data_IF_310124138658
#
_entry.id   IF_310124138658
#
_cell.length_a   1.000
_cell.length_b   1.000
_cell.length_c   1.000
_cell.angle_alpha   90.00
_cell.angle_beta   90.00
_cell.angle_gamma   90.00
#
_symmetry.space_group_name_H-M   'P 1'
#
loop_
_entity.id
_entity.type
_entity.pdbx_description
1 polymer ?
#
# COMPACT_ATOMS: atom_id res chain seq x y z
N UNK A 1 5.52 4.62 12.28
CA UNK A 1 6.65 4.48 11.61
C UNK A 1 5.63 5.95 10.31
N UNK A 2 6.50 7.12 10.46
CA UNK A 2 6.36 8.08 9.43
C UNK A 2 6.89 7.55 7.82
N UNK A 3 5.72 7.20 6.97
CA UNK A 3 6.34 6.84 5.37
C UNK A 3 6.50 7.73 4.53
N UNK A 4 7.41 8.31 4.15
CA UNK A 4 8.26 9.51 3.55
C UNK A 4 9.06 9.21 2.26
N UNK A 5 8.20 9.20 1.15
CA UNK A 5 9.01 9.18 -0.32
C UNK A 5 8.78 9.54 -1.73
N UNK A 6 9.45 9.08 -2.78
CA UNK A 6 9.17 9.34 -4.48
C UNK A 6 8.94 8.31 -4.79
N UNK A 7 7.85 7.99 -5.31
CA UNK A 7 7.90 6.71 -6.60
C UNK A 7 7.82 6.59 -7.64
N UNK A 8 8.80 5.94 -8.46
CA UNK A 8 8.75 6.09 -9.87
C UNK A 8 7.90 4.94 -10.28
N UNK A 9 6.93 4.90 -10.46
CA UNK A 9 5.18 4.27 -11.16
C UNK A 9 5.48 4.17 -12.26
N UNK A 10 4.58 3.07 -12.28
CA UNK A 10 4.00 2.98 -14.36
C UNK A 10 2.49 2.40 -13.71
N UNK A 11 1.85 2.87 -13.61
CA UNK A 11 0.30 2.77 -14.37
C UNK A 11 -0.06 2.13 -14.72
N UNK A 12 -0.89 1.30 -14.19
CA UNK A 12 -1.62 -0.10 -14.84
C UNK A 12 -3.14 0.18 -15.17
N UNK A 13 -3.60 0.13 -16.52
CA UNK A 13 -4.94 0.79 -17.01
C UNK A 13 -6.43 0.13 -15.80
N UNK A 14 -6.92 0.92 -15.23
CA UNK A 14 -8.18 0.87 -14.34
C UNK A 14 -8.73 0.09 -14.55
N UNK A 15 -9.53 -0.79 -14.17
CA UNK A 15 -10.39 -1.29 -13.74
C UNK A 15 -11.58 -0.43 -13.39
N UNK A 16 -12.83 -0.25 -14.35
CA UNK A 16 -13.63 0.64 -14.40
C UNK A 16 -14.82 -0.10 -13.71
N UNK A 17 -14.89 0.02 -12.22
CA UNK A 17 -16.35 -0.63 -12.03
C UNK A 17 -17.13 0.56 -12.03
N UNK A 18 -18.58 0.34 -11.97
CA UNK A 18 -19.24 0.94 -12.72
C UNK A 18 -19.92 2.08 -11.39
N UNK A 19 -19.98 4.01 -12.15
CA UNK A 19 -19.65 5.37 -11.06
C UNK A 19 -18.61 5.10 -10.33
N UNK A 20 -17.98 6.67 -10.90
CA UNK A 20 -17.28 7.47 -9.79
C UNK A 20 -15.92 6.90 -9.88
N UNK A 21 -16.13 5.88 -9.17
CA UNK A 21 -14.67 4.86 -8.44
C UNK A 21 -14.06 4.09 -9.02
N UNK A 22 -13.05 4.53 -9.66
CA UNK A 22 -12.15 3.70 -10.50
C UNK A 22 -10.19 3.82 -9.25
N UNK A 23 -10.68 1.98 -9.09
CA UNK A 23 -9.51 1.35 -8.35
C UNK A 23 -8.11 1.64 -9.52
N UNK A 24 -7.36 2.71 -8.72
CA UNK A 24 -6.05 3.20 -9.19
C UNK A 24 -4.41 1.74 -8.66
N UNK A 25 -3.92 1.44 -9.62
CA UNK A 25 -2.83 0.37 -9.25
C UNK A 25 -1.61 1.15 -9.82
N UNK A 26 -0.38 1.23 -8.63
CA UNK A 26 0.68 1.64 -9.14
C UNK A 26 1.61 1.07 -8.70
N UNK A 27 2.72 0.45 -9.95
CA UNK A 27 3.90 -0.67 -9.33
C UNK A 27 5.05 0.15 -9.61
N UNK A 28 5.98 0.29 -8.63
CA UNK A 28 7.23 1.05 -8.41
C UNK A 28 8.28 1.16 -7.61
N UNK A 29 9.49 1.53 -8.03
CA UNK A 29 10.38 1.58 -6.66
C UNK A 29 10.84 3.11 -6.39
N UNK A 30 11.18 2.83 -4.91
CA UNK A 30 11.78 4.03 -3.90
C UNK A 30 12.59 4.98 -5.12
N UNK A 31 12.40 5.96 -5.27
CA UNK A 31 13.69 7.21 -5.94
C UNK A 31 14.03 8.15 -4.73
N UNK A 32 15.68 8.29 -5.16
CA UNK A 32 15.83 9.68 -4.60
C UNK A 32 16.16 10.81 -5.53
N UNK A 33 15.85 10.70 -6.64
CA UNK A 33 15.53 11.58 -7.92
C UNK A 33 14.73 11.17 -8.75
N UNK A 34 13.99 12.80 -9.23
CA UNK A 34 12.84 12.62 -10.20
C UNK A 34 13.66 12.00 -11.55
N UNK A 35 12.73 11.10 -11.98
CA UNK A 35 13.41 10.33 -13.13
C UNK A 35 12.75 11.09 -14.40
N UNK A 36 13.05 11.42 -15.50
CA UNK A 36 12.30 11.59 -16.16
C UNK A 36 11.70 11.60 -17.67
N UNK A 37 11.43 10.11 -17.23
CA UNK A 37 10.33 9.29 -18.52
C UNK A 37 9.73 8.80 -17.52
N UNK A 38 9.59 8.59 -16.26
CA UNK A 38 8.92 7.89 -15.33
C UNK A 38 7.89 8.55 -14.73
N UNK A 39 6.13 8.42 -14.44
CA UNK A 39 5.39 8.74 -13.40
C UNK A 39 6.18 8.72 -11.99
N UNK A 40 5.81 9.76 -11.26
CA UNK A 40 6.40 10.14 -9.81
C UNK A 40 4.84 10.25 -9.52
N UNK A 41 4.86 9.05 -8.26
CA UNK A 41 4.19 9.51 -7.36
C UNK A 41 4.25 9.94 -5.86
N UNK A 42 3.81 10.53 -4.99
CA UNK A 42 4.40 10.90 -3.27
C UNK A 42 3.69 10.40 -2.57
N UNK A 43 4.45 9.58 -1.91
CA UNK A 43 3.55 9.15 -1.08
C UNK A 43 3.20 10.13 0.36
N UNK A 44 2.36 10.34 0.95
CA UNK A 44 2.57 11.91 1.62
C UNK A 44 2.66 11.05 3.23
N UNK A 45 3.86 12.04 3.91
CA UNK A 45 3.86 11.39 5.50
C UNK A 45 2.80 11.42 6.22
N UNK A 46 2.76 10.22 7.19
CA UNK A 46 1.58 10.30 8.01
C UNK A 46 1.79 8.85 8.67
N UNK A 47 0.76 8.27 9.35
CA UNK A 47 0.90 7.23 10.16
C UNK A 47 0.19 6.05 9.57
N UNK A 48 0.97 4.93 9.42
CA UNK A 48 0.79 3.89 9.11
C UNK A 48 0.51 2.95 9.98
N UNK A 49 -0.28 1.59 9.85
CA UNK A 49 0.04 0.48 10.11
C UNK A 49 0.40 -0.26 9.35
N UNK A 50 1.50 -0.98 10.16
CA UNK A 50 2.57 -1.92 9.16
C UNK A 50 1.99 -3.48 9.58
N UNK A 51 1.58 -4.23 8.62
CA UNK A 51 1.44 -5.93 8.64
C UNK A 51 2.25 -6.58 7.83
N UNK A 52 2.75 -7.68 8.41
CA UNK A 52 4.10 -8.16 7.63
C UNK A 52 3.82 -9.80 7.42
N UNK A 53 3.89 -10.61 6.32
CA UNK A 53 3.95 -11.64 5.94
C UNK A 53 5.44 -11.86 5.37
N UNK A 54 5.49 -13.37 5.44
CA UNK A 54 6.52 -13.59 4.56
C UNK A 54 6.36 -15.74 4.56
N UNK A 55 7.61 -15.91 3.75
CA UNK A 55 7.33 -17.58 3.64
C UNK A 55 6.63 -18.04 2.45
N UNK A 56 6.06 -17.68 1.57
CA UNK A 56 5.54 -17.58 0.12
C UNK A 56 5.25 -16.30 -0.94
N UNK A 57 4.05 -16.89 -1.49
CA UNK A 57 4.00 -16.17 -3.04
C UNK A 57 3.45 -14.65 -2.57
N UNK A 58 4.17 -13.30 -3.15
CA UNK A 58 3.92 -12.10 -2.64
C UNK A 58 2.42 -11.53 -2.80
N UNK A 59 1.56 -12.02 -3.97
CA UNK A 59 0.27 -11.75 -3.73
C UNK A 59 -0.87 -12.22 -3.11
N UNK A 60 -0.08 -13.35 -2.72
CA UNK A 60 -1.27 -14.39 -1.61
C UNK A 60 -1.20 -13.68 -0.17
N UNK A 61 0.22 -13.46 -0.17
CA UNK A 61 0.37 -12.85 1.46
C UNK A 61 0.03 -11.35 1.26
N UNK A 62 -0.07 -10.74 0.13
CA UNK A 62 -0.92 -9.48 0.49
C UNK A 62 -2.53 -9.64 0.41
N UNK A 63 -3.01 -10.77 -0.52
CA UNK A 63 -4.87 -10.76 -0.62
C UNK A 63 -4.82 -11.39 1.12
N UNK A 64 -3.75 -12.18 2.14
CA UNK A 64 -4.18 -12.25 3.10
C UNK A 64 -4.49 -11.22 4.34
N UNK A 65 -3.08 -10.43 3.95
CA UNK A 65 -2.84 -9.30 4.71
C UNK A 65 -4.26 -8.07 4.89
N UNK A 66 -4.95 -8.05 3.48
CA UNK A 66 -5.44 -6.83 2.86
C UNK A 66 -6.99 -7.42 3.50
N UNK A 67 -7.27 -8.80 3.21
CA UNK A 67 -8.33 -9.64 3.74
C UNK A 67 -8.75 -9.04 4.96
N UNK A 68 -7.63 -10.05 5.78
CA UNK A 68 -7.77 -9.42 7.36
C UNK A 68 -7.99 -8.08 7.91
N UNK A 69 -7.03 -7.21 7.11
CA UNK A 69 -7.34 -5.78 7.21
C UNK A 69 -8.83 -5.09 7.77
N UNK A 70 -9.76 -5.59 6.21
CA UNK A 70 -11.02 -5.09 6.08
C UNK A 70 -12.34 -5.88 6.97
N UNK A 71 -11.62 -7.41 7.04
CA UNK A 71 -12.50 -8.20 7.30
C UNK A 71 -12.14 -8.05 8.76
N UNK A 72 -11.61 -7.46 9.66
CA UNK A 72 -11.19 -8.25 11.07
C UNK A 72 -11.02 -6.95 11.68
N UNK A 73 -9.98 -6.02 11.28
CA UNK A 73 -9.11 -5.05 12.49
C UNK A 73 -10.13 -3.90 11.94
N UNK A 74 -10.60 -3.32 10.61
CA UNK A 74 -11.32 -2.06 10.69
C UNK A 74 -12.74 -2.43 11.33
N UNK A 75 -13.72 -3.42 11.35
CA UNK A 75 -15.07 -3.76 11.95
C UNK A 75 -15.06 -3.54 13.23
N UNK A 76 -13.55 -3.50 13.71
CA UNK A 76 -13.19 -3.55 15.26
C UNK A 76 -13.09 -2.11 15.42
N UNK A 77 -12.26 -1.22 15.08
CA UNK A 77 -11.71 -0.32 15.16
C UNK A 77 -12.29 0.98 13.74
N UNK A 78 -13.42 1.08 13.92
CA UNK A 78 -13.72 1.94 12.20
C UNK A 78 -13.56 3.03 12.03
N UNK A 79 -13.35 3.70 13.24
CA UNK A 79 -12.50 4.80 13.09
C UNK A 79 -10.68 5.47 12.25
N UNK A 80 -10.56 4.31 12.61
CA UNK A 80 -8.59 3.74 12.50
C UNK A 80 -8.07 4.26 10.86
N UNK A 81 -8.88 3.64 9.87
CA UNK A 81 -8.66 3.55 8.37
C UNK A 81 -8.80 5.14 7.54
N UNK A 82 -8.18 5.63 6.85
CA UNK A 82 -8.21 6.93 6.10
C UNK A 82 -7.68 6.26 4.60
N UNK A 83 -9.54 6.98 4.10
CA UNK A 83 -9.35 6.79 2.46
C UNK A 83 -8.92 8.05 1.91
N UNK A 84 -8.28 8.68 2.28
CA UNK A 84 -7.93 9.79 1.31
C UNK A 84 -6.03 9.40 1.20
N UNK A 85 -5.61 8.76 1.33
CA UNK A 85 -4.36 8.24 0.83
C UNK A 85 -4.01 6.86 0.63
N UNK A 86 -2.82 6.52 0.00
CA UNK A 86 -2.33 5.12 -0.44
C UNK A 86 -2.16 4.41 0.56
N UNK A 87 -3.17 3.26 0.56
CA UNK A 87 -1.95 1.58 0.65
C UNK A 87 -0.89 1.39 -0.01
N UNK A 88 -0.07 0.80 0.69
CA UNK A 88 1.09 0.46 0.08
C UNK A 88 1.46 -0.95 0.22
N UNK A 89 1.80 -1.76 -0.54
CA UNK A 89 2.44 -3.49 -0.65
C UNK A 89 3.85 -3.19 -1.21
N UNK A 90 4.57 -3.51 0.04
CA UNK A 90 5.89 -3.43 -0.32
C UNK A 90 6.82 -4.71 -0.37
N UNK A 91 7.69 -5.35 -1.22
CA UNK A 91 8.18 -6.28 -1.06
C UNK A 91 10.02 -5.95 -1.05
N UNK A 92 10.57 -6.87 0.49
CA UNK A 92 11.09 -5.89 0.80
C UNK A 92 12.52 -7.41 0.75
N UNK A 93 12.49 -8.16 0.21
CA UNK A 93 13.70 -9.02 -0.40
C UNK A 93 13.73 -9.48 -1.62
N UNK A 94 12.65 -8.81 -2.83
CA UNK A 94 13.00 -9.01 -4.13
C UNK A 94 12.77 -10.17 -4.79
N UNK A 95 11.92 -11.09 -3.75
CA UNK A 95 11.70 -12.53 -4.18
C UNK A 95 10.45 -12.53 -4.05
N UNK A 96 9.43 -12.69 -5.31
CA UNK A 96 8.16 -13.03 -5.09
C UNK A 96 7.52 -14.67 -4.95
N UNK A 97 8.56 -15.54 -4.98
CA UNK A 97 7.54 -16.80 -4.62
C UNK A 97 7.84 -17.17 -3.72
N UNK A 98 9.24 -16.67 -2.51
CA UNK A 98 9.43 -16.65 -1.28
C UNK A 98 9.74 -15.55 -0.51
N UNK A 99 8.47 -14.57 -0.55
CA UNK A 99 8.28 -13.38 -0.38
C UNK A 99 8.24 -12.88 1.34
N UNK A 100 9.26 -11.18 1.50
CA UNK A 100 9.30 -11.03 2.93
C UNK A 100 8.11 -9.61 2.17
N UNK A 101 7.18 -9.54 2.50
CA UNK A 101 5.85 -8.69 2.66
C UNK A 101 5.74 -7.51 3.53
N UNK A 102 5.25 -5.90 3.97
CA UNK A 102 5.00 -5.43 4.22
C UNK A 102 3.58 -4.39 3.26
N UNK A 103 2.42 -5.04 4.38
CA UNK A 103 1.35 -4.22 3.95
C UNK A 103 1.32 -2.64 5.21
N UNK A 104 1.31 -1.72 4.14
CA UNK A 104 1.56 -0.41 5.25
C UNK A 104 0.06 0.25 4.55
N UNK A 105 -1.16 0.55 5.91
CA UNK A 105 -2.62 0.90 5.69
C UNK A 105 -2.49 2.40 6.20
N UNK A 106 -2.57 3.48 5.75
CA UNK A 106 -2.73 5.04 6.38
C UNK A 106 -3.83 4.99 7.30
N UNK A 107 -3.30 4.99 8.86
CA UNK A 107 -4.21 5.24 9.74
C UNK A 107 -4.83 6.77 10.07
N UNK A 108 -5.53 7.11 11.10
CA UNK A 108 -5.47 7.71 12.07
C UNK A 108 -5.38 7.36 13.42
N UNK A 109 -4.29 8.04 14.02
CA UNK A 109 -4.03 7.79 15.64
C UNK A 109 -4.64 8.53 16.09
N UNK A 110 -5.02 8.40 17.27
CA UNK A 110 -6.34 9.03 18.15
C UNK A 110 -4.88 10.58 18.72
N UNK A 111 -5.17 11.67 18.36
CA UNK A 111 -4.36 12.74 19.07
C UNK A 111 -4.87 12.62 20.17
N UNK A 112 -3.37 11.74 21.22
CA UNK A 112 -3.77 12.32 22.69
C UNK A 112 -3.14 13.55 23.06
#
# INVERSE_FOLDING_TARGET
MTMIGNYAVKAFPQQTITSYETLTYFAGSKTVTPVLKLETRRIPAGDYLIMAGKGGPSRQLFDVLIRHFFNKVLPQHPDLYRDDRFIVEALLNDNPQDAEVELRIPINLPKN
#
